data_IF_594846407075
#
_entry.id   IF_594846407075
#
_cell.length_a   1.000
_cell.length_b   1.000
_cell.length_c   1.000
_cell.angle_alpha   90.00
_cell.angle_beta   90.00
_cell.angle_gamma   90.00
#
_symmetry.space_group_name_H-M   'P 1'
#
loop_
_entity.id
_entity.type
_entity.pdbx_description
1 polymer ?
#
# COMPACT_ATOMS: atom_id res chain seq x y z
N UNK A 1 12.36 -2.61 6.42
CA UNK A 1 11.92 -3.55 6.47
C UNK A 1 10.64 -4.17 5.60
N UNK A 2 10.69 -4.84 4.95
CA UNK A 2 9.50 -5.57 4.31
C UNK A 2 8.82 -6.62 4.45
N UNK A 3 7.32 -6.22 3.95
CA UNK A 3 6.29 -7.13 4.40
C UNK A 3 5.47 -7.22 3.48
N UNK A 4 5.46 -8.59 2.64
CA UNK A 4 4.68 -9.05 2.04
C UNK A 4 2.82 -9.09 2.37
N UNK A 5 2.02 -8.88 1.50
CA UNK A 5 0.96 -8.61 1.73
C UNK A 5 -0.50 -8.60 0.56
N UNK A 6 -1.26 -8.05 0.79
CA UNK A 6 -2.47 -7.75 -0.41
C UNK A 6 -2.95 -6.55 -0.43
N UNK A 7 -3.36 -6.13 -1.48
CA UNK A 7 -3.88 -4.51 -1.37
C UNK A 7 -5.38 -5.07 -1.09
N UNK A 8 -6.03 -3.95 -0.33
CA UNK A 8 -7.76 -4.40 0.35
C UNK A 8 -8.62 -3.37 -0.32
N UNK A 9 -7.71 -2.29 -0.62
CA UNK A 9 -8.43 -1.22 -1.29
C UNK A 9 -7.40 0.34 -1.38
N UNK A 10 -7.96 1.03 -2.01
CA UNK A 10 -7.74 2.33 -2.45
C UNK A 10 -8.52 3.41 -2.84
N UNK A 11 -8.05 4.65 -1.97
CA UNK A 11 -9.13 5.88 -2.31
C UNK A 11 -7.87 7.21 -2.83
N UNK A 12 -7.95 7.47 -3.90
CA UNK A 12 -7.11 8.81 -4.18
C UNK A 12 -7.83 10.07 -4.03
N UNK A 13 -7.10 11.15 -3.61
CA UNK A 13 -7.54 13.09 -2.84
C UNK A 13 -6.74 13.19 -3.30
N UNK A 14 -7.28 14.24 -3.16
CA UNK A 14 -6.44 15.83 -3.87
C UNK A 14 -6.67 16.64 -1.85
N UNK A 15 -4.84 16.80 -1.54
CA UNK A 15 -4.59 17.36 -0.37
C UNK A 15 -3.22 18.16 -1.11
N UNK A 16 -3.82 20.12 -0.71
CA UNK A 16 -3.40 21.13 -1.04
C UNK A 16 -3.01 21.00 -2.92
N UNK A 17 -3.84 20.16 -3.84
CA UNK A 17 -3.38 20.25 -4.85
C UNK A 17 -2.33 19.15 -5.89
N UNK A 18 -2.51 18.52 -4.54
CA UNK A 18 -0.96 16.95 -4.65
C UNK A 18 -1.98 15.72 -4.57
N UNK A 19 -1.95 15.47 -5.22
CA UNK A 19 -2.52 13.69 -5.23
C UNK A 19 -1.52 12.93 -4.12
N UNK A 20 -2.99 12.10 -3.70
CA UNK A 20 -2.54 11.40 -2.43
C UNK A 20 -3.22 10.08 -2.71
N UNK A 21 -2.51 9.04 -2.06
CA UNK A 21 -3.93 7.53 -2.19
C UNK A 21 -3.88 7.05 -0.49
N UNK A 22 -5.05 6.82 -0.20
CA UNK A 22 -4.78 6.73 1.36
C UNK A 22 -5.05 4.90 0.54
N UNK A 23 -4.32 3.87 1.32
CA UNK A 23 -4.32 2.54 1.07
C UNK A 23 -4.53 1.68 1.80
N UNK A 24 -5.73 0.93 1.80
CA UNK A 24 -6.22 -0.36 3.01
C UNK A 24 -4.95 -1.70 2.47
N UNK A 25 -4.57 -1.73 3.46
CA UNK A 25 -3.72 -3.23 2.92
C UNK A 25 -3.93 -4.10 4.19
N UNK A 26 -3.80 -5.82 3.92
CA UNK A 26 -3.28 -6.79 5.18
C UNK A 26 -2.16 -6.85 5.13
N UNK A 27 -1.36 -7.77 5.91
CA UNK A 27 -0.20 -8.62 5.68
C UNK A 27 -0.59 -10.31 5.33
N UNK A 28 0.58 -10.24 4.89
CA UNK A 28 0.56 -11.93 4.56
C UNK A 28 -0.02 -13.15 5.50
N UNK A 29 0.74 -12.21 6.92
CA UNK A 29 0.40 -13.86 7.83
C UNK A 29 -0.91 -13.27 8.48
N UNK A 30 -1.48 -12.29 8.69
CA UNK A 30 -2.70 -11.89 9.14
C UNK A 30 -3.58 -11.00 8.12
N UNK A 31 -4.26 -11.65 7.63
CA UNK A 31 -4.88 -11.64 6.04
C UNK A 31 -6.75 -10.96 6.65
N UNK A 32 -6.48 -10.83 7.99
CA UNK A 32 -8.02 -10.41 8.61
C UNK A 32 -7.64 -9.10 9.30
N UNK A 33 -6.31 -8.35 9.35
CA UNK A 33 -6.05 -7.63 10.07
C UNK A 33 -6.19 -6.59 8.56
N UNK A 34 -7.07 -5.44 8.56
CA UNK A 34 -6.90 -4.63 7.48
C UNK A 34 -6.12 -2.81 8.26
N UNK A 35 -5.44 -2.84 7.42
CA UNK A 35 -4.41 -1.98 7.69
C UNK A 35 -4.47 -0.77 6.79
N UNK A 36 -4.40 0.80 7.17
CA UNK A 36 -4.34 1.80 6.26
C UNK A 36 -3.04 2.72 6.58
N UNK A 37 -2.92 3.22 4.93
CA UNK A 37 -1.71 4.22 5.43
C UNK A 37 -2.37 5.39 4.32
N UNK A 38 -0.89 6.63 3.71
CA UNK A 38 -1.28 7.39 3.08
C UNK A 38 -0.23 7.44 2.32
N UNK A 39 -0.26 7.44 1.07
CA UNK A 39 1.24 7.74 0.38
C UNK A 39 0.82 8.90 -1.54
N UNK A 40 1.89 9.15 -1.21
CA UNK A 40 2.05 10.23 -2.69
C UNK A 40 2.04 9.33 -3.49
N UNK A 41 1.86 10.12 -4.90
CA UNK A 41 1.61 9.21 -6.03
C UNK A 41 2.76 8.75 -6.69
N UNK A 42 4.33 9.08 -6.52
CA UNK A 42 5.72 8.50 -6.35
C UNK A 42 5.96 7.26 -5.76
N UNK A 43 4.75 6.90 -4.25
CA UNK A 43 4.83 5.82 -3.69
C UNK A 43 4.32 4.76 -3.71
N UNK A 44 3.24 4.86 -4.45
CA UNK A 44 2.14 3.84 -4.62
C UNK A 44 2.33 3.73 -5.91
N UNK A 45 2.56 2.30 -6.35
CA UNK A 45 2.10 1.54 -7.79
C UNK A 45 0.13 1.40 -7.89
N UNK A 46 0.50 2.60 -8.99
CA UNK A 46 -1.43 3.09 -9.20
C UNK A 46 -1.93 2.03 -9.91
N UNK A 47 -0.54 1.16 -10.65
CA UNK A 47 -1.41 -0.12 -11.76
C UNK A 47 -1.77 -0.91 -10.68
N UNK A 48 -1.64 -1.57 -9.58
CA UNK A 48 -2.20 -2.38 -8.53
C UNK A 48 -3.59 -2.04 -8.39
N UNK A 49 -4.15 -3.35 -8.13
CA UNK A 49 -5.65 -3.70 -8.15
C UNK A 49 -5.79 -4.89 -6.94
N UNK A 50 -7.17 -4.05 -6.46
CA UNK A 50 -7.82 -4.71 -4.93
C UNK A 50 -7.65 -6.19 -5.21
N UNK A 51 -6.90 -7.09 -4.41
CA UNK A 51 -6.68 -8.26 -4.30
C UNK A 51 -5.18 -8.51 -5.09
N UNK A 52 -4.97 -7.84 -5.10
CA UNK A 52 -3.02 -8.02 -5.87
C UNK A 52 -1.94 -8.14 -4.88
N UNK A 53 -1.43 -9.03 -4.57
CA UNK A 53 -0.26 -9.07 -3.80
C UNK A 53 1.18 -7.80 -4.21
N UNK A 54 1.27 -7.37 -2.95
CA UNK A 54 1.96 -6.58 -2.81
C UNK A 54 3.20 -6.58 -1.50
N UNK A 55 4.15 -5.74 -1.78
CA UNK A 55 5.24 -5.53 -1.20
C UNK A 55 5.61 -4.26 -0.19
N UNK A 56 4.82 -4.57 0.89
CA UNK A 56 4.93 -2.98 1.56
C UNK A 56 6.63 -2.84 2.21
N UNK A 57 6.85 -1.21 2.09
CA UNK A 57 8.17 -1.04 2.99
C UNK A 57 7.98 -0.39 3.77
N UNK A 58 8.64 -0.37 5.28
CA UNK A 58 8.82 0.26 5.91
C UNK A 58 9.65 0.55 6.50
N UNK A 59 9.90 2.07 6.96
CA UNK A 59 10.63 2.70 7.96
C UNK A 59 10.24 2.65 9.51
N UNK A 60 10.75 1.68 10.45
CA UNK A 60 10.14 1.55 11.83
C UNK A 60 8.50 1.07 11.94
N UNK A 61 7.70 2.11 11.92
CA UNK A 61 6.46 2.07 11.84
C UNK A 61 5.75 2.85 10.55
N UNK A 62 6.44 3.44 9.97
CA UNK A 62 5.96 4.18 8.76
C UNK A 62 6.14 3.70 7.54
N UNK A 63 5.00 3.68 6.94
CA UNK A 63 5.17 2.83 5.33
C UNK A 63 5.67 4.11 4.17
N UNK A 64 6.81 3.63 3.46
CA UNK A 64 7.48 4.10 2.55
C UNK A 64 6.82 3.97 1.15
N UNK A 65 6.61 2.10 1.14
CA UNK A 65 6.22 2.74 -0.22
C UNK A 65 5.24 1.18 -0.64
N UNK A 66 4.36 1.28 -1.20
CA UNK A 66 4.03 -0.19 -1.78
C UNK A 66 4.02 -0.38 -3.17
N UNK A 67 4.81 -1.43 -3.28
CA UNK A 67 4.67 -1.84 -5.12
C UNK A 67 4.39 -3.29 -5.29
N UNK A 68 4.03 -3.95 -6.73
CA UNK A 68 3.62 -4.90 -6.43
C UNK A 68 4.90 -6.25 -6.17
N UNK A 69 4.27 -7.16 -5.48
CA UNK A 69 5.33 -8.30 -5.02
C UNK A 69 5.85 -8.67 -6.57
N UNK A 70 6.98 -8.93 -6.41
CA UNK A 70 8.05 -9.06 -7.52
C UNK A 70 8.42 -10.81 -7.92
N UNK A 71 7.69 -11.39 -6.74
CA UNK A 71 7.65 -12.97 -5.90
C UNK A 71 6.22 -13.45 -7.03
N UNK A 72 5.21 -13.02 -7.02
CA UNK A 72 3.86 -13.12 -7.65
C UNK A 72 3.34 -13.72 -8.54
#
# INVERSE_FOLDING_TARGET
MEVLGRLEGRQVYLLHGQPYTRVFYSHQDDPETVLQCQLADAEFDGTLQVGDPIRITYLLKTVLEIRRDPTA
#
